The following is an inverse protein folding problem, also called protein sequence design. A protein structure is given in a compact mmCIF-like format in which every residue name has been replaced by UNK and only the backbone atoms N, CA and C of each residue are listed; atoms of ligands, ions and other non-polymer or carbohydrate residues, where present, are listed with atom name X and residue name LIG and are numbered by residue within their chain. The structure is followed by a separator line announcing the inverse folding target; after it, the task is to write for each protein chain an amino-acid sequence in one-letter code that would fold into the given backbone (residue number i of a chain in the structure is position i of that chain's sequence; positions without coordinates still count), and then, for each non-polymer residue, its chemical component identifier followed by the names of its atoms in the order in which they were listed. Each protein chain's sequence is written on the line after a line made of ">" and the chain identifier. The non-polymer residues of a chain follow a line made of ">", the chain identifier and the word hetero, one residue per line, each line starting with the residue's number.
data_IF_802168441210
#
_entry.id   IF_802168441210
#
_cell.length_a   1.000
_cell.length_b   1.000
_cell.length_c   1.000
_cell.angle_alpha   90.00
_cell.angle_beta   90.00
_cell.angle_gamma   90.00
#
_symmetry.space_group_name_H-M   'P 1'
#
loop_
_entity.id
_entity.type
_entity.pdbx_description
1 polymer ?
#
# COMPACT_ATOMS: atom_id res chain seq x y z
N UNK A 1 15.17 -55.21 -27.64
CA UNK A 1 14.01 -54.84 -28.65
C UNK A 1 13.72 -53.66 -28.45
N UNK A 2 13.88 -52.46 -28.46
CA UNK A 2 13.72 -50.61 -28.62
C UNK A 2 12.36 -50.68 -29.03
N UNK A 3 10.76 -50.26 -28.67
CA UNK A 3 9.86 -49.49 -29.48
C UNK A 3 8.40 -50.00 -27.94
N UNK A 4 8.04 -48.26 -28.10
CA UNK A 4 7.97 -46.80 -28.75
C UNK A 4 6.68 -46.31 -27.89
N UNK A 5 7.44 -44.79 -27.59
CA UNK A 5 6.77 -43.72 -27.57
C UNK A 5 5.03 -43.59 -26.76
N UNK A 6 4.95 -43.81 -25.79
CA UNK A 6 3.70 -43.26 -25.30
C UNK A 6 3.25 -41.17 -25.38
N UNK A 7 2.74 -41.07 -26.34
CA UNK A 7 2.72 -39.45 -26.46
C UNK A 7 1.34 -39.55 -26.95
N UNK A 8 0.15 -39.59 -26.32
CA UNK A 8 -0.94 -38.90 -27.10
C UNK A 8 -1.34 -37.62 -26.86
N UNK A 9 -0.44 -36.66 -27.99
CA UNK A 9 -0.97 -35.23 -27.72
C UNK A 9 -2.48 -35.15 -27.41
N UNK A 10 -3.38 -34.25 -26.63
CA UNK A 10 -3.86 -33.66 -26.20
C UNK A 10 -3.90 -32.24 -27.05
N UNK A 11 -4.05 -32.25 -28.05
CA UNK A 11 -4.50 -31.41 -28.71
C UNK A 11 -6.09 -30.74 -28.65
N UNK A 12 -5.73 -29.67 -27.38
CA UNK A 12 -6.86 -29.16 -27.02
C UNK A 12 -7.27 -27.90 -27.91
N UNK A 13 -8.03 -28.25 -29.06
CA UNK A 13 -9.05 -27.30 -29.49
C UNK A 13 -9.91 -26.30 -28.76
N UNK A 14 -9.73 -25.00 -28.94
CA UNK A 14 -9.84 -23.71 -28.84
C UNK A 14 -11.80 -23.69 -28.17
N UNK A 15 -11.78 -24.00 -26.90
CA UNK A 15 -13.22 -24.88 -26.94
C UNK A 15 -13.78 -22.80 -26.45
N UNK A 16 -15.39 -23.07 -26.50
CA UNK A 16 -16.26 -21.79 -26.10
C UNK A 16 -16.13 -21.44 -24.71
N UNK A 17 -16.39 -20.05 -24.31
CA UNK A 17 -16.00 -19.26 -23.10
C UNK A 17 -17.18 -20.07 -21.78
N UNK A 18 -17.53 -20.97 -22.40
CA UNK A 18 -18.92 -21.87 -21.47
C UNK A 18 -18.85 -22.67 -20.57
N UNK A 19 -17.14 -23.49 -20.52
CA UNK A 19 -16.82 -24.60 -19.91
C UNK A 19 -16.93 -24.19 -18.58
N UNK A 20 -16.95 -25.17 -17.92
CA UNK A 20 -17.32 -25.08 -16.52
C UNK A 20 -15.75 -24.90 -15.64
N UNK A 21 -15.44 -24.40 -14.54
CA UNK A 21 -13.99 -24.50 -13.54
C UNK A 21 -13.91 -26.02 -12.87
N UNK A 22 -12.60 -26.29 -12.85
CA UNK A 22 -12.12 -27.73 -12.78
C UNK A 22 -11.96 -27.56 -11.06
N UNK A 23 -12.04 -28.93 -10.68
CA UNK A 23 -11.85 -29.34 -9.46
C UNK A 23 -10.29 -28.71 -8.72
N UNK A 24 -9.47 -28.59 -9.66
CA UNK A 24 -7.97 -28.50 -9.42
C UNK A 24 -7.95 -26.72 -9.43
N UNK A 25 -8.74 -26.42 -10.48
CA UNK A 25 -8.92 -24.64 -9.68
C UNK A 25 -9.40 -24.15 -9.29
N UNK A 26 -10.72 -25.09 -8.35
CA UNK A 26 -11.32 -24.64 -7.55
C UNK A 26 -10.74 -25.01 -6.17
N UNK A 27 -9.63 -25.84 -5.96
CA UNK A 27 -8.73 -25.98 -4.77
C UNK A 27 -7.87 -25.17 -4.47
N UNK A 28 -6.98 -24.54 -5.62
CA UNK A 28 -6.29 -23.30 -5.85
C UNK A 28 -6.94 -22.15 -5.27
N UNK A 29 -8.11 -21.25 -5.94
CA UNK A 29 -8.76 -20.32 -5.75
C UNK A 29 -9.25 -20.35 -4.41
N UNK A 30 -9.69 -21.16 -3.91
CA UNK A 30 -9.38 -21.07 -2.04
C UNK A 30 -8.75 -21.58 -1.54
N UNK A 31 -7.61 -22.27 -1.61
CA UNK A 31 -6.11 -21.90 -0.83
C UNK A 31 -5.75 -20.52 -0.82
N UNK A 32 -5.74 -19.65 -2.51
CA UNK A 32 -5.24 -18.27 -2.31
C UNK A 32 -6.16 -17.34 -1.53
N UNK A 33 -7.68 -17.46 -1.81
CA UNK A 33 -8.09 -16.76 -0.63
C UNK A 33 -7.99 -16.50 0.61
N UNK A 34 -7.53 -17.78 1.17
CA UNK A 34 -7.12 -18.18 2.32
C UNK A 34 -6.00 -17.81 2.46
N UNK A 35 -5.03 -17.89 1.75
CA UNK A 35 -3.62 -17.50 1.85
C UNK A 35 -4.00 -15.72 1.65
N UNK A 36 -4.22 -15.00 0.89
CA UNK A 36 -4.51 -13.35 0.98
C UNK A 36 -4.94 -13.16 2.01
N UNK A 37 -6.17 -13.81 3.17
CA UNK A 37 -7.47 -13.67 3.78
C UNK A 37 -8.64 -12.76 3.19
N UNK A 38 -8.49 -12.75 1.84
CA UNK A 38 -9.93 -12.29 0.87
C UNK A 38 -10.90 -12.87 1.42
N UNK A 39 -11.52 -13.75 2.20
CA UNK A 39 -12.68 -14.46 2.12
C UNK A 39 -14.34 -13.20 2.40
N UNK A 40 -13.87 -12.46 3.11
CA UNK A 40 -15.19 -11.81 2.72
C UNK A 40 -15.13 -10.37 2.06
N UNK A 41 -14.19 -10.62 1.40
CA UNK A 41 -14.29 -9.86 -0.40
C UNK A 41 -14.32 -10.70 -1.58
N UNK A 42 -14.50 -11.51 -1.50
CA UNK A 42 -14.65 -13.14 -2.20
C UNK A 42 -15.96 -12.26 -3.66
N UNK A 43 -17.02 -11.63 -2.98
CA UNK A 43 -18.61 -11.27 -3.82
C UNK A 43 -18.03 -10.33 -4.97
N UNK A 44 -16.61 -8.96 -3.88
CA UNK A 44 -16.41 -8.05 -4.84
C UNK A 44 -15.28 -8.75 -5.74
N UNK A 45 -14.32 -9.33 -5.85
CA UNK A 45 -13.54 -10.12 -6.66
C UNK A 45 -13.83 -10.79 -7.63
N UNK A 46 -15.33 -11.42 -7.62
CA UNK A 46 -16.11 -12.68 -9.02
C UNK A 46 -16.45 -11.46 -9.00
N UNK A 47 -17.34 -10.60 -8.88
CA UNK A 47 -17.94 -9.79 -9.86
C UNK A 47 -17.16 -8.90 -10.90
N UNK A 48 -16.19 -8.23 -10.31
CA UNK A 48 -14.93 -7.18 -11.04
C UNK A 48 -14.11 -8.05 -12.47
N UNK A 49 -13.92 -9.69 -12.14
CA UNK A 49 -13.91 -10.38 -12.88
C UNK A 49 -14.71 -10.66 -13.37
N UNK A 50 -15.87 -10.97 -13.54
CA UNK A 50 -17.05 -11.19 -14.44
C UNK A 50 -18.16 -10.44 -14.96
N UNK A 51 -17.11 -9.00 -14.71
CA UNK A 51 -18.01 -7.53 -15.11
C UNK A 51 -19.30 -7.69 -14.68
N UNK A 52 -19.27 -8.21 -13.20
CA UNK A 52 -21.27 -8.22 -12.80
C UNK A 52 -22.32 -9.19 -13.05
N UNK A 53 -21.56 -9.95 -14.03
CA UNK A 53 -22.58 -11.33 -14.10
C UNK A 53 -22.79 -12.36 -12.70
N UNK A 54 -21.73 -12.45 -12.04
CA UNK A 54 -22.12 -13.19 -10.94
C UNK A 54 -21.32 -13.00 -9.57
N UNK A 55 -21.80 -12.93 -8.48
CA UNK A 55 -20.92 -12.44 -7.47
C UNK A 55 -20.37 -13.68 -6.46
N UNK A 56 -20.85 -14.95 -7.34
CA UNK A 56 -20.35 -16.72 -6.57
C UNK A 56 -19.54 -17.31 -7.33
N UNK A 57 -18.59 -18.08 -6.37
CA UNK A 57 -16.94 -18.38 -7.53
C UNK A 57 -17.87 -19.57 -8.17
N UNK A 58 -19.14 -20.20 -8.12
CA UNK A 58 -19.68 -21.12 -8.26
C UNK A 58 -20.22 -21.05 -9.67
N UNK A 59 -20.02 -20.15 -9.98
CA UNK A 59 -20.41 -19.53 -11.63
C UNK A 59 -19.92 -19.31 -12.43
N UNK A 60 -18.52 -19.16 -11.87
CA UNK A 60 -17.26 -19.16 -12.94
C UNK A 60 -16.79 -20.03 -13.83
N UNK A 61 -16.71 -19.03 -14.71
CA UNK A 61 -16.26 -20.13 -16.16
C UNK A 61 -14.76 -20.69 -15.81
N UNK A 62 -14.13 -21.69 -16.58
CA UNK A 62 -12.99 -22.04 -16.71
C UNK A 62 -11.73 -20.75 -16.63
N UNK A 63 -12.15 -19.88 -17.56
CA UNK A 63 -11.37 -18.64 -18.17
C UNK A 63 -11.26 -17.94 -17.28
N UNK A 64 -12.50 -17.41 -16.79
CA UNK A 64 -12.76 -16.32 -15.56
C UNK A 64 -12.17 -16.71 -14.21
N UNK A 65 -12.23 -18.21 -14.09
CA UNK A 65 -11.85 -18.76 -12.81
C UNK A 65 -10.00 -18.61 -12.68
N UNK A 66 -9.62 -19.16 -13.93
CA UNK A 66 -8.27 -19.17 -13.75
C UNK A 66 -7.30 -17.76 -13.84
N UNK A 67 -8.24 -17.03 -14.82
CA UNK A 67 -7.72 -15.52 -14.51
C UNK A 67 -7.94 -14.56 -13.34
N UNK A 68 -9.06 -14.95 -12.59
CA UNK A 68 -8.94 -14.82 -10.94
C UNK A 68 -7.86 -15.29 -10.17
N UNK A 69 -7.29 -16.61 -10.24
CA UNK A 69 -6.93 -17.37 -10.36
C UNK A 69 -4.95 -16.82 -10.29
N UNK A 70 -4.45 -16.17 -11.45
CA UNK A 70 -3.42 -15.56 -12.34
C UNK A 70 -3.48 -14.07 -11.68
N UNK A 71 -4.48 -13.53 -11.43
CA UNK A 71 -4.41 -11.96 -10.76
C UNK A 71 -4.37 -12.41 -9.09
N UNK A 72 -4.88 -13.58 -8.16
CA UNK A 72 -4.59 -13.49 -6.62
C UNK A 72 -3.27 -14.14 -6.64
N UNK A 73 -2.19 -14.67 -7.70
CA UNK A 73 -0.95 -15.04 -7.27
C UNK A 73 -0.37 -13.89 -7.70
N UNK A 74 -0.49 -12.98 -8.48
CA UNK A 74 0.25 -11.76 -8.60
C UNK A 74 -0.09 -11.15 -7.17
N UNK A 75 -0.82 -10.77 -6.53
CA UNK A 75 -0.59 -10.61 -4.84
C UNK A 75 -0.08 -10.91 -4.07
N UNK A 76 -0.13 -12.40 -4.37
CA UNK A 76 1.09 -13.18 -3.47
C UNK A 76 2.35 -13.26 -3.32
N UNK A 77 2.71 -12.67 -4.96
CA UNK A 77 3.78 -12.45 -5.21
C UNK A 77 4.25 -11.08 -4.72
N UNK A 78 3.82 -10.62 -5.29
CA UNK A 78 4.12 -9.21 -4.52
C UNK A 78 3.97 -9.00 -2.98
N UNK A 79 3.55 -9.59 -2.06
CA UNK A 79 3.52 -9.84 -1.04
C UNK A 79 4.79 -10.21 -0.32
N UNK A 80 4.62 -11.32 -1.01
CA UNK A 80 6.41 -12.31 -1.18
C UNK A 80 7.78 -11.99 -1.16
N UNK A 81 7.06 -10.66 -2.38
CA UNK A 81 8.95 -10.03 -2.85
C UNK A 81 9.25 -9.38 -1.57
N UNK A 82 10.72 -9.63 -1.44
CA UNK A 82 11.77 -8.95 -0.33
C UNK A 82 12.11 -7.81 -1.19
N UNK A 83 12.45 -6.72 -0.15
CA UNK A 83 12.32 -5.61 -0.76
C UNK A 83 13.73 -5.14 -1.49
N UNK A 84 13.76 -5.16 -2.46
CA UNK A 84 15.26 -4.73 -2.85
C UNK A 84 16.32 -4.10 -2.51
N UNK A 85 17.29 -3.96 -1.76
CA UNK A 85 17.79 -2.46 -1.33
C UNK A 85 17.57 -1.18 -2.27
N UNK A 86 17.49 -1.31 -3.35
CA UNK A 86 17.05 0.16 -4.06
C UNK A 86 15.24 0.09 -3.49
N UNK A 87 14.64 -0.67 -3.42
CA UNK A 87 13.26 -0.44 -3.13
C UNK A 87 13.14 0.24 -1.51
N UNK A 88 14.34 -0.42 -0.43
CA UNK A 88 14.48 -0.21 0.61
C UNK A 88 14.78 1.07 0.84
N UNK A 89 15.88 1.33 -0.18
CA UNK A 89 16.46 3.11 0.02
C UNK A 89 15.63 3.94 -0.35
N UNK A 90 14.76 3.88 -2.24
CA UNK A 90 13.64 4.54 -1.91
C UNK A 90 12.75 4.76 -1.07
N UNK A 91 12.10 3.58 -0.32
CA UNK A 91 11.01 3.72 0.82
C UNK A 91 11.90 4.62 2.05
N UNK A 92 12.70 4.42 2.70
CA UNK A 92 13.68 5.58 2.96
C UNK A 92 13.27 7.11 2.98
N UNK A 93 14.33 7.38 1.19
CA UNK A 93 14.37 8.46 0.98
C UNK A 93 12.69 9.60 0.68
N UNK A 94 11.64 8.47 0.75
CA UNK A 94 10.42 8.96 0.49
C UNK A 94 10.01 9.64 2.01
N UNK A 95 9.91 8.83 2.92
CA UNK A 95 9.81 8.86 4.48
C UNK A 95 10.76 10.56 4.96
N UNK A 96 12.09 10.73 4.82
CA UNK A 96 12.90 11.18 5.33
C UNK A 96 12.49 12.50 4.18
N UNK A 97 11.79 12.47 2.99
CA UNK A 97 11.56 14.21 2.54
C UNK A 97 9.77 14.70 2.91
N UNK A 98 9.34 13.57 3.34
CA UNK A 98 7.77 13.55 3.92
C UNK A 98 8.10 14.40 5.22
N UNK A 99 9.06 13.58 6.50
CA UNK A 99 9.68 14.79 7.91
C UNK A 99 10.11 15.89 6.94
N UNK A 100 10.89 16.20 6.01
CA UNK A 100 11.10 17.87 6.13
C UNK A 100 10.30 18.35 5.51
N UNK A 101 9.23 18.22 4.42
CA UNK A 101 8.06 18.64 4.38
C UNK A 101 7.33 18.99 5.27
N UNK A 102 6.93 17.81 6.34
CA UNK A 102 6.40 18.54 7.65
C UNK A 102 6.42 18.93 8.85
N UNK A 103 8.20 19.06 8.77
CA UNK A 103 8.31 19.85 9.74
C UNK A 103 8.65 21.66 9.13
N UNK A 104 8.75 22.00 7.76
CA UNK A 104 8.70 23.11 6.94
C UNK A 104 7.23 23.82 6.91
N UNK A 105 6.35 22.47 7.03
CA UNK A 105 5.07 23.25 6.80
C UNK A 105 4.59 23.37 8.01
N UNK A 106 5.16 23.15 9.17
CA UNK A 106 4.51 23.76 10.56
C UNK A 106 5.55 25.45 10.83
N UNK A 107 6.37 25.21 10.54
CA UNK A 107 7.28 26.37 10.42
C UNK A 107 6.46 27.51 9.55
N UNK A 108 5.84 27.10 8.55
CA UNK A 108 5.52 28.37 7.75
C UNK A 108 3.79 28.16 8.58
N UNK A 109 3.03 27.93 8.86
CA UNK A 109 2.12 27.94 9.98
C UNK A 109 2.62 29.07 11.00
N UNK A 110 3.93 28.99 11.50
CA UNK A 110 4.39 29.51 13.16
C UNK A 110 5.04 30.86 12.44
N UNK A 111 5.05 31.16 11.04
CA UNK A 111 5.34 31.98 10.70
C UNK A 111 7.11 32.53 10.52
N UNK A 112 7.32 31.46 10.65
CA UNK A 112 8.75 30.82 10.53
C UNK A 112 9.21 30.61 9.57
N UNK A 113 10.67 30.64 8.63
CA UNK A 113 10.95 30.49 7.82
C UNK A 113 12.04 29.22 7.68
N UNK A 114 11.92 27.58 7.15
CA UNK A 114 12.71 27.15 7.32
C UNK A 114 13.81 26.74 6.12
N UNK A 115 15.00 26.90 6.29
CA UNK A 115 15.41 26.07 5.51
C UNK A 115 15.57 24.46 5.39
N UNK A 116 15.83 23.75 4.65
CA UNK A 116 16.19 22.14 4.43
C UNK A 116 17.54 22.03 5.31
N UNK A 117 18.48 22.23 5.30
CA UNK A 117 19.38 21.81 6.76
C UNK A 117 18.48 22.07 7.62
N UNK A 118 18.10 22.84 8.13
CA UNK A 118 17.20 23.16 9.29
C UNK A 118 16.28 22.58 9.72
N UNK A 119 15.55 21.94 8.73
CA UNK A 119 14.45 20.83 9.35
C UNK A 119 15.13 19.34 9.17
N UNK A 120 16.29 19.00 8.37
CA UNK A 120 17.26 18.10 8.83
C UNK A 120 17.51 18.00 10.61
N UNK A 121 18.09 19.62 10.63
CA UNK A 121 18.47 19.40 11.99
C UNK A 121 17.72 19.18 13.35
N UNK A 122 16.45 19.65 13.83
CA UNK A 122 15.48 19.37 14.17
C UNK A 122 15.21 18.45 14.05
N UNK A 123 15.16 17.01 13.19
CA UNK A 123 14.36 15.71 12.64
C UNK A 123 15.82 14.82 13.65
N UNK A 124 17.21 15.08 13.50
CA UNK A 124 17.93 14.63 13.81
C UNK A 124 18.33 14.87 15.21
N UNK A 125 18.16 16.14 16.04
CA UNK A 125 17.81 16.26 17.17
C UNK A 125 16.39 15.49 17.92
N UNK A 126 15.53 15.39 17.02
CA UNK A 126 14.52 14.73 17.58
C UNK A 126 14.51 13.22 17.76
N UNK A 127 15.25 12.79 16.96
CA UNK A 127 15.60 11.48 16.88
C UNK A 127 16.34 10.89 17.67
N UNK A 128 17.74 11.95 18.30
CA UNK A 128 18.93 11.68 18.56
C UNK A 128 20.36 10.86 18.04
N UNK A 129 19.94 11.47 17.41
CA UNK A 129 21.06 10.96 15.95
C UNK A 129 22.26 11.84 15.78
N UNK A 130 22.93 11.70 15.01
CA UNK A 130 24.32 13.04 14.55
C UNK A 130 24.30 13.22 12.87
N UNK A 131 23.55 12.38 12.23
CA UNK A 131 23.33 12.30 11.11
C UNK A 131 21.83 12.47 10.74
N UNK A 132 21.15 12.44 9.70
CA UNK A 132 19.72 12.51 9.09
C UNK A 132 19.51 11.43 8.36
N UNK A 133 20.54 11.07 7.87
CA UNK A 133 20.68 9.16 6.79
C UNK A 133 20.34 8.29 7.97
N UNK A 134 21.21 8.38 9.28
CA UNK A 134 20.97 7.22 10.03
C UNK A 134 19.60 7.26 10.97
N UNK A 135 18.71 8.26 10.83
CA UNK A 135 17.30 8.06 11.53
C UNK A 135 16.97 7.13 10.76
N UNK A 136 16.14 6.05 11.57
CA UNK A 136 16.05 4.77 11.17
C UNK A 136 13.94 5.16 10.99
N UNK A 137 13.34 4.09 10.00
CA UNK A 137 12.21 4.38 9.99
C UNK A 137 11.27 4.47 10.89
N UNK A 138 11.14 3.77 11.89
CA UNK A 138 10.34 3.99 13.18
C UNK A 138 10.39 5.26 13.83
N UNK A 139 11.86 5.97 13.93
CA UNK A 139 12.00 7.72 13.87
C UNK A 139 11.20 7.95 13.42
N UNK A 140 11.45 8.19 12.14
CA UNK A 140 10.86 8.74 11.20
C UNK A 140 9.46 8.74 11.16
N UNK A 141 8.81 7.60 11.45
CA UNK A 141 7.64 8.36 10.91
C UNK A 141 6.82 8.53 12.09
N UNK A 142 7.76 8.36 13.53
CA UNK A 142 6.87 9.07 15.03
C UNK A 142 7.48 10.74 14.75
N UNK A 143 8.26 10.97 14.05
CA UNK A 143 8.53 12.91 14.12
C UNK A 143 7.88 12.96 12.79
N UNK A 144 7.51 12.18 11.74
CA UNK A 144 6.08 12.89 10.82
C UNK A 144 4.75 13.02 11.66
N UNK A 145 4.83 12.09 12.02
CA UNK A 145 3.05 12.24 13.08
C UNK A 145 3.38 13.22 13.99
N UNK A 146 4.52 13.37 14.52
CA UNK A 146 4.43 14.47 15.59
C UNK A 146 4.20 15.80 15.01
N UNK A 147 5.08 15.97 14.23
CA UNK A 147 4.98 17.29 13.10
C UNK A 147 3.14 17.42 12.57
N UNK A 148 2.37 16.32 12.00
CA UNK A 148 1.48 16.51 11.31
C UNK A 148 0.26 16.82 12.56
N UNK A 149 0.44 16.76 13.86
CA UNK A 149 -0.25 16.71 14.79
C UNK A 149 -0.11 18.53 15.33
N UNK A 150 1.69 18.52 15.17
CA UNK A 150 1.42 20.05 15.75
C UNK A 150 0.78 21.03 14.14
N UNK A 151 1.02 20.87 13.41
CA UNK A 151 -0.03 21.27 12.08
C UNK A 151 -0.98 21.55 12.89
N UNK A 152 -1.76 20.47 12.99
CA UNK A 152 -3.28 20.39 12.92
C UNK A 152 -3.44 21.07 14.44
N UNK A 153 -2.90 21.11 15.65
CA UNK A 153 -2.93 22.19 16.25
C UNK A 153 -2.75 23.79 16.04
N UNK A 154 -1.84 23.82 15.18
CA UNK A 154 -1.21 25.61 14.54
C UNK A 154 -2.61 25.82 14.14
N UNK A 155 -3.30 25.00 13.25
CA UNK A 155 -4.42 25.57 12.48
C UNK A 155 -5.87 25.68 13.27
N UNK A 156 -6.04 24.84 14.07
CA UNK A 156 -6.89 24.65 15.15
C UNK A 156 -6.48 26.43 16.03
N UNK A 157 -5.69 26.94 16.83
CA UNK A 157 -5.34 27.92 16.85
C UNK A 157 -5.19 29.53 16.04
N UNK A 158 -4.90 29.36 14.71
CA UNK A 158 -5.60 30.36 13.59
C UNK A 158 -7.03 30.59 13.27
N UNK A 159 -7.77 29.34 13.51
CA UNK A 159 -9.68 29.05 13.45
C UNK A 159 -10.23 30.08 14.43
N UNK A 160 -9.51 30.55 15.52
CA UNK A 160 -10.11 30.87 16.54
C UNK A 160 -10.27 32.34 16.55
N UNK A 161 -11.13 33.15 16.51
CA UNK A 161 -11.39 34.43 16.24
C UNK A 161 -10.86 35.29 17.91
N UNK A 162 -9.92 35.90 17.42
CA UNK A 162 -9.00 36.71 18.21
C UNK A 162 -9.90 37.28 18.62
N UNK A 163 -10.48 37.37 20.59
CA UNK A 163 -11.06 38.10 21.54
C UNK A 163 -9.84 39.09 21.27
N UNK A 164 -9.90 40.29 20.62
CA UNK A 164 -8.93 41.01 20.61
C UNK A 164 -9.05 42.12 22.30
N UNK A 165 -8.05 41.27 23.21
CA UNK A 165 -8.20 41.90 24.66
C UNK A 165 -7.88 43.32 24.60
N UNK A 166 -8.50 44.37 24.43
CA UNK A 166 -8.55 45.76 24.58
C UNK A 166 -8.24 46.13 25.78
N UNK A 167 -6.60 45.72 25.95
CA UNK A 167 -5.62 46.93 26.82
C UNK A 167 -5.47 47.81 26.70
N UNK A 168 -7.06 48.66 27.42
CA UNK A 168 -7.20 50.02 27.34
C UNK A 168 -6.65 50.46 28.82
N UNK A 169 -5.09 51.56 28.77
CA UNK A 169 -4.59 51.71 29.91
C UNK A 169 -5.50 53.15 30.09
N UNK A 170 -6.13 53.45 31.66
CA UNK A 170 -6.43 54.42 31.79
C UNK A 170 -5.44 54.81 32.44
#
# INVERSE_FOLDING_TARGET
>A
MRNSTDTKSCVGNATDGTDKRTLNQNRRLYWLLNELGLKDSVADLVSDETNGRTTHTSELTFIECMNLIRRLEQYTRKAQEKPTPQSKQNRMDKKRKGVIKAICAYGELCGLTYTVDYAKSIATRAAGRDSFNEITEGELTRIYNEFCRKQTAARARTDLPILKHNFSLN
#
